data_IF_792225719009
#
_entry.id   IF_792225719009
#
_cell.length_a   1.000
_cell.length_b   1.000
_cell.length_c   1.000
_cell.angle_alpha   90.00
_cell.angle_beta   90.00
_cell.angle_gamma   90.00
#
_symmetry.space_group_name_H-M   'P 1'
#
loop_
_entity.id
_entity.type
_entity.pdbx_description
1 polymer ?
#
# COMPACT_ATOMS: atom_id res chain seq x y z
N UNK A 1 -32.48 30.30 15.62
CA UNK A 1 -32.04 28.59 16.18
C UNK A 1 -30.95 28.86 14.79
N UNK A 2 -29.46 29.16 14.81
CA UNK A 2 -29.12 28.41 13.63
C UNK A 2 -28.44 27.05 13.92
N UNK A 3 -27.99 26.09 13.81
CA UNK A 3 -27.70 24.72 14.04
C UNK A 3 -26.64 25.13 13.08
N UNK A 4 -25.24 25.12 13.48
CA UNK A 4 -24.04 25.29 12.48
C UNK A 4 -24.31 23.77 12.74
N UNK A 5 -24.36 23.37 11.28
CA UNK A 5 -24.03 21.57 10.79
C UNK A 5 -22.12 21.76 10.70
N UNK A 6 -21.60 21.17 12.00
CA UNK A 6 -20.44 21.09 11.83
C UNK A 6 -20.01 19.34 10.87
N UNK A 7 -19.83 19.89 9.73
CA UNK A 7 -18.85 18.71 9.23
C UNK A 7 -18.01 17.60 9.81
N UNK A 8 -18.92 16.63 10.00
CA UNK A 8 -18.22 15.09 10.03
C UNK A 8 -16.74 15.19 10.19
N UNK A 9 -16.08 15.56 10.90
CA UNK A 9 -14.70 14.89 11.57
C UNK A 9 -14.43 13.21 11.44
N UNK A 10 -15.56 13.02 12.42
CA UNK A 10 -15.83 11.32 12.05
C UNK A 10 -15.75 10.55 10.93
N UNK A 11 -16.34 11.27 9.41
CA UNK A 11 -16.06 10.41 8.28
C UNK A 11 -14.73 10.61 7.63
N UNK A 12 -14.15 11.50 8.12
CA UNK A 12 -12.72 11.74 7.27
C UNK A 12 -11.69 10.75 7.81
N UNK A 13 -12.06 10.76 9.19
CA UNK A 13 -10.83 9.94 9.79
C UNK A 13 -11.67 8.20 9.53
N UNK A 14 -12.33 7.65 9.65
CA UNK A 14 -12.81 6.22 8.65
C UNK A 14 -12.54 6.18 7.54
N UNK A 15 -12.69 7.42 6.69
CA UNK A 15 -12.46 7.23 5.42
C UNK A 15 -10.64 7.17 5.34
N UNK A 16 -10.12 7.98 5.71
CA UNK A 16 -8.29 7.84 6.13
C UNK A 16 -8.11 6.41 6.65
N UNK A 17 -8.83 6.16 7.52
CA UNK A 17 -8.67 4.77 7.89
C UNK A 17 -8.93 3.50 7.23
N UNK A 18 -9.73 3.43 6.27
CA UNK A 18 -10.35 2.42 5.38
C UNK A 18 -9.04 2.72 4.32
N UNK A 19 -8.61 3.99 4.23
CA UNK A 19 -7.86 3.88 2.53
C UNK A 19 -5.99 3.29 3.17
N UNK A 20 -5.97 3.55 4.32
CA UNK A 20 -4.75 2.61 5.21
C UNK A 20 -4.75 1.40 5.12
N UNK A 21 -5.60 0.80 5.78
CA UNK A 21 -6.25 -0.45 5.51
C UNK A 21 -5.68 -0.88 4.08
N UNK A 22 -6.42 -0.78 3.24
CA UNK A 22 -6.40 -1.11 1.51
C UNK A 22 -5.04 -0.69 1.29
N UNK A 23 -3.99 0.13 1.44
CA UNK A 23 -2.89 0.41 1.23
C UNK A 23 -2.18 -0.90 1.64
N UNK A 24 -2.40 -0.80 3.34
CA UNK A 24 -1.76 -2.30 4.00
C UNK A 24 -1.73 -3.61 3.43
N UNK A 25 -2.93 -3.71 2.85
CA UNK A 25 -3.69 -4.84 2.31
C UNK A 25 -2.44 -5.26 0.85
N UNK A 26 -2.64 -4.23 0.01
CA UNK A 26 -2.23 -3.81 -1.45
C UNK A 26 -0.38 -4.00 -1.55
N UNK A 27 0.02 -3.23 -0.04
CA UNK A 27 1.67 -3.78 -0.16
C UNK A 27 1.58 -5.20 0.66
N UNK A 28 0.85 -5.92 1.50
CA UNK A 28 1.16 -7.54 1.84
C UNK A 28 1.04 -8.53 0.27
N UNK A 29 -0.02 -7.98 -0.58
CA UNK A 29 -0.32 -8.56 -1.94
C UNK A 29 1.38 -8.53 -2.54
N UNK A 30 1.52 -7.49 -2.60
CA UNK A 30 2.75 -7.19 -3.69
C UNK A 30 3.93 -7.92 -2.71
N UNK A 31 3.92 -8.06 -1.03
CA UNK A 31 4.98 -8.91 -0.79
C UNK A 31 5.38 -10.18 -1.00
N UNK A 32 4.23 -10.54 -0.62
CA UNK A 32 3.56 -12.41 -0.69
C UNK A 32 4.17 -12.55 -2.25
N UNK A 33 3.42 -11.64 -3.60
CA UNK A 33 3.99 -11.81 -4.84
C UNK A 33 5.45 -11.95 -4.56
N UNK A 34 6.35 -11.59 -4.86
CA UNK A 34 7.64 -11.31 -4.51
C UNK A 34 8.29 -12.90 -3.75
N UNK A 35 7.48 -12.95 -2.41
CA UNK A 35 8.23 -13.88 -1.76
C UNK A 35 8.15 -15.40 -2.96
N UNK A 36 6.81 -15.43 -3.60
CA UNK A 36 6.60 -16.74 -4.34
C UNK A 36 7.48 -16.74 -5.79
N UNK A 37 7.78 -15.31 -6.27
CA UNK A 37 8.72 -15.56 -7.72
C UNK A 37 10.11 -15.64 -7.25
N UNK A 38 10.42 -15.19 -5.94
CA UNK A 38 11.84 -15.44 -5.19
C UNK A 38 12.02 -16.97 -5.02
N UNK A 39 10.70 -17.89 -4.46
CA UNK A 39 11.07 -19.28 -3.98
C UNK A 39 10.82 -19.80 -5.39
N UNK A 40 10.39 -19.05 -6.59
CA UNK A 40 10.60 -20.20 -7.71
C UNK A 40 12.07 -19.98 -8.26
N UNK A 41 12.66 -18.78 -8.42
CA UNK A 41 14.17 -18.62 -8.45
C UNK A 41 15.09 -19.22 -7.93
N UNK A 42 14.84 -19.57 -6.82
CA UNK A 42 15.89 -19.98 -5.76
C UNK A 42 15.68 -22.10 -5.81
N UNK A 43 14.63 -22.25 -6.53
CA UNK A 43 14.51 -24.12 -6.48
C UNK A 43 15.66 -24.01 -7.59
N UNK A 44 16.38 -25.21 -7.23
CA UNK A 44 17.25 -25.48 -7.73
C UNK A 44 16.39 -26.30 -9.25
N UNK A 45 16.94 -26.08 -10.44
CA UNK A 45 16.49 -26.76 -11.78
C UNK A 45 15.48 -25.84 -12.61
N UNK A 46 15.24 -24.65 -12.35
CA UNK A 46 14.60 -23.99 -12.99
C UNK A 46 14.95 -23.42 -14.49
N UNK A 47 14.48 -23.75 -15.43
CA UNK A 47 14.51 -23.22 -16.80
C UNK A 47 15.52 -21.71 -17.12
N UNK A 48 16.19 -21.92 -18.25
CA UNK A 48 16.62 -20.35 -18.22
C UNK A 48 15.33 -19.12 -19.17
N UNK A 49 14.34 -19.89 -19.37
CA UNK A 49 13.35 -19.07 -19.64
C UNK A 49 12.50 -18.93 -18.51
N UNK A 50 11.98 -19.82 -17.24
CA UNK A 50 11.67 -19.79 -16.59
C UNK A 50 12.45 -18.44 -15.69
N UNK A 51 13.51 -18.32 -15.40
CA UNK A 51 13.97 -17.89 -14.88
C UNK A 51 13.97 -16.18 -15.58
N UNK A 52 14.36 -16.14 -16.45
CA UNK A 52 14.06 -14.89 -17.13
C UNK A 52 12.24 -14.36 -17.11
N UNK A 53 11.44 -14.78 -17.38
CA UNK A 53 10.07 -14.77 -16.54
C UNK A 53 10.18 -14.28 -15.50
N UNK A 54 10.56 -15.19 -14.57
CA UNK A 54 10.32 -14.78 -13.03
C UNK A 54 11.34 -13.22 -12.37
N UNK A 55 11.97 -13.20 -13.43
CA UNK A 55 13.10 -12.07 -13.11
C UNK A 55 12.18 -10.79 -13.95
N UNK A 56 11.10 -10.94 -14.73
CA UNK A 56 10.22 -9.75 -15.70
C UNK A 56 9.18 -9.47 -14.59
N UNK A 57 8.62 -10.59 -14.08
CA UNK A 57 7.34 -10.70 -12.95
C UNK A 57 8.19 -9.74 -11.77
N UNK A 58 9.38 -10.28 -11.49
CA UNK A 58 9.97 -9.63 -9.94
C UNK A 58 10.03 -8.15 -10.28
N UNK A 59 10.51 -7.53 -11.15
CA UNK A 59 10.62 -6.04 -11.77
C UNK A 59 9.33 -5.59 -11.84
N UNK A 60 8.21 -6.25 -11.62
CA UNK A 60 6.60 -5.44 -12.13
C UNK A 60 6.29 -5.36 -10.44
N UNK A 61 6.52 -6.51 -9.56
CA UNK A 61 6.11 -6.53 -8.51
C UNK A 61 6.96 -6.00 -7.68
N UNK A 62 8.03 -5.52 -7.78
CA UNK A 62 9.14 -4.02 -7.29
C UNK A 62 8.42 -2.89 -7.63
N UNK A 63 8.26 -2.76 -8.48
CA UNK A 63 7.41 -1.65 -8.97
C UNK A 63 5.66 -1.48 -8.16
N UNK A 64 5.36 -2.44 -8.34
CA UNK A 64 3.99 -2.30 -7.38
C UNK A 64 4.33 -1.92 -6.06
N UNK A 65 5.52 -2.36 -4.99
CA UNK A 65 5.44 -2.75 -4.25
C UNK A 65 6.10 -1.32 -3.87
N UNK A 66 6.74 -0.05 -4.57
CA UNK A 66 7.39 0.78 -4.32
C UNK A 66 5.62 1.69 -4.45
N UNK A 67 5.02 1.65 -5.40
CA UNK A 67 3.60 2.47 -5.57
C UNK A 67 2.61 2.17 -4.18
N UNK A 68 2.94 1.42 -3.48
CA UNK A 68 2.09 0.85 -2.78
C UNK A 68 2.39 1.11 -1.11
N UNK A 69 3.74 1.28 -1.47
CA UNK A 69 4.07 1.77 -0.33
C UNK A 69 4.25 3.40 -0.04
N UNK A 70 4.32 3.86 -1.39
CA UNK A 70 4.39 5.41 -1.58
C UNK A 70 3.17 6.15 -0.91
N UNK A 71 2.03 5.15 -1.61
CA UNK A 71 0.79 4.93 -1.27
C UNK A 71 -0.01 5.22 0.09
N UNK A 72 0.78 4.58 0.99
CA UNK A 72 0.74 4.01 2.15
C UNK A 72 1.61 5.20 2.93
N UNK A 73 2.61 5.63 2.52
CA UNK A 73 2.91 6.78 3.00
C UNK A 73 2.67 8.20 3.08
N UNK A 74 2.47 8.29 1.68
CA UNK A 74 1.56 9.42 1.41
C UNK A 74 -0.52 9.38 2.66
N UNK A 75 -0.23 8.30 2.52
CA UNK A 75 -1.66 8.02 3.40
C UNK A 75 -1.81 8.59 4.69
N UNK A 76 -0.69 8.04 5.21
CA UNK A 76 0.01 8.31 6.48
C UNK A 76 0.54 9.71 7.08
N UNK A 77 1.04 10.31 6.59
CA UNK A 77 1.10 11.75 6.16
C UNK A 77 0.03 12.72 6.49
N UNK A 78 -1.44 12.04 5.36
CA UNK A 78 -2.59 12.65 5.55
C UNK A 78 -3.51 12.63 6.63
N UNK A 79 -3.11 11.70 6.93
CA UNK A 79 -3.88 10.93 8.94
C UNK A 79 -2.92 11.76 9.87
N UNK A 80 -1.74 11.76 10.03
CA UNK A 80 -1.09 12.50 10.77
C UNK A 80 -0.74 14.35 10.81
N UNK A 81 -1.17 14.76 9.64
CA UNK A 81 -1.57 16.59 9.37
C UNK A 81 -3.17 16.62 9.29
N UNK A 82 -3.86 15.78 9.28
CA UNK A 82 -5.11 15.84 9.99
C UNK A 82 -5.29 16.31 11.48
N UNK A 83 -4.48 15.60 12.73
CA UNK A 83 -4.02 16.03 13.91
C UNK A 83 -3.57 17.23 14.40
N UNK A 84 -2.90 17.94 13.36
CA UNK A 84 -2.40 18.94 13.49
C UNK A 84 -3.05 20.49 13.40
N UNK A 85 -4.24 20.22 12.46
CA UNK A 85 -4.69 21.65 12.10
C UNK A 85 -6.31 21.35 12.74
N UNK A 86 -6.34 20.75 14.12
CA UNK A 86 -7.45 21.05 14.82
C UNK A 86 -7.34 21.55 16.11
N UNK A 87 -6.27 22.16 16.71
CA UNK A 87 -5.78 22.81 17.45
C UNK A 87 -5.07 24.14 17.60
N UNK A 88 -6.23 25.06 16.77
CA UNK A 88 -5.92 26.30 16.72
C UNK A 88 -7.25 27.23 16.91
#
# INVERSE_FOLDING_TARGET
>A
MTAKKTPTTAAKESEAETRLKEAQARVKVASDKQAAIVSVMSRLGVSPAERRLAQSESKKVERELQEATRMLREAEAAAGTSKVRTAS
#
